data_IF_572168607517
#
_entry.id   IF_572168607517
#
_cell.length_a   1.000
_cell.length_b   1.000
_cell.length_c   1.000
_cell.angle_alpha   90.00
_cell.angle_beta   90.00
_cell.angle_gamma   90.00
#
_symmetry.space_group_name_H-M   'P 1'
#
loop_
_entity.id
_entity.type
_entity.pdbx_description
1 polymer ?
#
# COMPACT_ATOMS: atom_id res chain seq x y z
N UNK A 1 -13.86 -17.72 -12.97
CA UNK A 1 -13.93 -16.34 -12.89
C UNK A 1 -13.13 -15.58 -14.08
N UNK A 2 -13.17 -14.64 -14.69
CA UNK A 2 -12.76 -14.12 -15.75
C UNK A 2 -11.52 -14.08 -14.92
N UNK A 3 -10.32 -14.35 -16.09
CA UNK A 3 -8.59 -14.25 -15.90
C UNK A 3 -8.23 -12.94 -15.28
N UNK A 4 -7.93 -12.61 -13.74
CA UNK A 4 -8.08 -11.06 -13.78
C UNK A 4 -6.73 -10.69 -14.36
N UNK A 5 -6.03 -11.56 -14.16
CA UNK A 5 -4.62 -10.97 -14.72
C UNK A 5 -4.41 -10.58 -15.99
N UNK A 6 -5.24 -11.04 -16.78
CA UNK A 6 -5.52 -10.61 -18.22
C UNK A 6 -6.11 -9.31 -18.21
N UNK A 7 -6.87 -8.86 -17.62
CA UNK A 7 -7.31 -7.26 -17.51
C UNK A 7 -6.42 -6.53 -17.21
N UNK A 8 -5.75 -6.54 -16.19
CA UNK A 8 -4.54 -5.43 -15.88
C UNK A 8 -3.45 -5.36 -16.61
N UNK A 9 -3.45 -6.53 -17.76
CA UNK A 9 -2.64 -6.14 -18.65
C UNK A 9 -3.53 -5.02 -19.37
N UNK A 10 -4.06 -4.96 -19.65
CA UNK A 10 -5.11 -3.90 -20.69
C UNK A 10 -5.13 -2.48 -20.15
N UNK A 11 -4.66 -2.12 -19.20
CA UNK A 11 -4.66 -1.06 -18.66
C UNK A 11 -3.27 -0.50 -19.19
N UNK A 12 -3.68 0.58 -19.64
CA UNK A 12 -2.58 1.72 -20.18
C UNK A 12 -3.11 3.25 -19.73
N UNK A 13 -2.27 4.40 -19.78
CA UNK A 13 -2.40 5.88 -20.32
C UNK A 13 -2.69 5.97 -21.27
N UNK A 14 -3.64 6.71 -21.50
CA UNK A 14 -3.78 7.58 -22.90
C UNK A 14 -3.24 8.65 -23.30
N UNK A 15 -3.46 9.86 -21.84
CA UNK A 15 -2.78 11.19 -22.41
C UNK A 15 -2.77 11.25 -20.70
N UNK A 16 -1.98 12.66 -20.68
CA UNK A 16 -1.28 13.28 -19.65
C UNK A 16 -1.12 14.51 -19.87
N UNK A 17 -1.74 15.69 -19.11
CA UNK A 17 -1.68 16.96 -19.00
C UNK A 17 -1.72 17.25 -17.75
N UNK A 18 -1.49 18.93 -17.69
CA UNK A 18 -1.54 19.60 -16.65
C UNK A 18 -2.93 19.85 -16.15
N UNK A 19 -3.13 19.57 -14.45
CA UNK A 19 -4.69 19.92 -14.09
C UNK A 19 -4.38 21.00 -13.47
N UNK A 20 -6.30 21.41 -13.71
CA UNK A 20 -7.13 22.84 -13.28
C UNK A 20 -6.96 22.49 -11.81
N UNK A 21 -6.67 23.53 -11.26
CA UNK A 21 -6.91 23.51 -9.71
C UNK A 21 -8.73 23.27 -10.00
N UNK A 22 -9.40 24.10 -10.56
CA UNK A 22 -10.44 24.24 -10.29
C UNK A 22 -11.36 22.51 -10.82
N UNK A 23 -10.78 21.95 -11.24
CA UNK A 23 -11.29 20.52 -11.51
C UNK A 23 -10.04 19.47 -10.56
N UNK A 24 -10.01 19.50 -9.53
CA UNK A 24 -9.16 18.87 -9.00
C UNK A 24 -10.14 18.32 -8.09
N UNK A 25 -10.33 17.20 -8.18
CA UNK A 25 -11.21 16.84 -6.57
C UNK A 25 -10.39 15.81 -5.65
N UNK A 26 -9.08 14.94 -5.91
CA UNK A 26 -8.35 14.32 -4.69
C UNK A 26 -7.12 14.72 -4.45
N UNK A 27 -6.66 15.64 -4.98
CA UNK A 27 -5.10 16.06 -5.01
C UNK A 27 -5.01 18.25 -4.80
N UNK A 28 -4.32 18.87 -4.13
CA UNK A 28 -4.42 19.84 -4.91
C UNK A 28 -2.75 20.22 -4.48
N UNK A 29 -1.77 21.02 -5.22
CA UNK A 29 -0.66 21.74 -5.31
C UNK A 29 -0.77 23.33 -3.90
N UNK A 30 0.17 22.43 -3.26
CA UNK A 30 0.29 23.84 -1.94
C UNK A 30 1.83 24.43 -2.00
N UNK A 31 1.68 25.64 -1.90
CA UNK A 31 2.82 26.54 -1.70
C UNK A 31 2.90 26.58 -0.38
N UNK A 32 4.02 26.10 0.57
CA UNK A 32 3.93 26.95 1.79
C UNK A 32 5.06 27.29 2.06
N UNK A 33 5.14 28.20 3.10
CA UNK A 33 6.10 29.81 3.21
C UNK A 33 6.43 28.82 4.95
N UNK A 34 7.96 28.72 4.63
CA UNK A 34 8.38 28.54 6.41
C UNK A 34 10.18 29.00 6.60
N UNK A 35 10.26 29.63 7.89
CA UNK A 35 11.45 29.54 8.00
C UNK A 35 12.19 28.90 8.38
N UNK A 36 13.55 28.75 7.85
CA UNK A 36 14.82 28.09 7.58
C UNK A 36 15.46 27.93 9.52
N UNK A 37 16.54 26.91 9.57
CA UNK A 37 16.95 27.04 10.99
C UNK A 37 17.91 28.54 11.10
N UNK A 38 18.29 29.60 10.20
CA UNK A 38 19.00 30.55 10.41
C UNK A 38 17.32 31.57 10.36
N UNK A 39 16.64 31.25 10.42
CA UNK A 39 15.46 32.65 10.23
C UNK A 39 14.70 33.51 8.57
N UNK A 40 15.61 32.54 7.91
CA UNK A 40 15.25 32.89 6.90
C UNK A 40 14.02 32.54 5.93
N UNK A 41 13.00 33.19 5.46
CA UNK A 41 12.33 32.87 5.34
C UNK A 41 12.47 31.89 3.23
N UNK A 42 11.54 31.01 3.26
CA UNK A 42 11.58 29.76 2.24
C UNK A 42 10.47 29.38 2.01
N UNK A 43 10.34 28.70 0.26
CA UNK A 43 9.22 28.22 -0.15
C UNK A 43 9.75 27.17 -0.63
N UNK A 44 8.31 26.01 -0.57
CA UNK A 44 8.22 24.80 -0.40
C UNK A 44 6.76 24.69 -1.36
N UNK A 45 7.32 24.12 -2.49
CA UNK A 45 5.64 23.38 -3.47
C UNK A 45 5.93 21.90 -3.19
N UNK A 46 4.30 21.47 -3.00
CA UNK A 46 4.01 20.03 -2.11
C UNK A 46 2.43 19.83 -2.58
N UNK A 47 2.68 18.48 -2.62
CA UNK A 47 0.93 17.74 -3.56
C UNK A 47 0.64 17.69 -1.77
N UNK A 48 -1.08 18.01 -1.91
CA UNK A 48 -1.94 17.22 -0.64
C UNK A 48 -2.80 16.49 -0.88
N UNK A 49 -3.41 15.65 -0.40
CA UNK A 49 -4.75 14.70 -0.44
C UNK A 49 -6.13 15.73 0.43
N UNK A 50 -6.87 15.78 -0.60
CA UNK A 50 -8.34 16.33 -0.17
C UNK A 50 -9.34 15.18 0.67
N UNK A 51 -8.96 14.00 0.79
CA UNK A 51 -9.55 13.09 1.17
C UNK A 51 -9.80 12.66 2.60
N UNK A 52 -8.63 13.22 3.20
CA UNK A 52 -8.49 13.06 4.56
C UNK A 52 -9.32 13.65 5.60
N UNK A 53 -10.39 12.28 6.62
CA UNK A 53 -11.34 13.11 7.12
C UNK A 53 -10.81 14.49 7.75
N UNK A 54 -11.51 15.26 8.57
CA UNK A 54 -11.28 16.41 9.00
C UNK A 54 -10.34 15.97 10.47
N UNK A 55 -10.85 15.27 11.16
CA UNK A 55 -10.71 14.61 12.44
C UNK A 55 -9.83 13.42 12.64
N UNK A 56 -9.01 12.96 11.22
CA UNK A 56 -7.87 12.12 11.20
C UNK A 56 -6.54 12.70 11.45
N UNK A 57 -5.51 11.88 11.82
CA UNK A 57 -4.28 12.58 11.79
C UNK A 57 -3.39 11.88 10.54
N UNK A 58 -4.18 10.77 9.90
CA UNK A 58 -3.38 9.76 8.62
C UNK A 58 -4.31 10.08 7.73
N UNK A 59 -3.76 9.55 6.01
CA UNK A 59 -4.89 9.58 5.29
C UNK A 59 -5.29 7.79 5.10
N UNK A 60 -4.34 7.09 5.18
CA UNK A 60 -5.38 5.79 5.72
C UNK A 60 -4.19 4.20 5.91
N UNK A 61 -4.21 3.72 5.51
CA UNK A 61 -3.23 2.28 6.02
C UNK A 61 -2.33 1.51 5.41
N UNK A 62 -2.00 1.50 5.29
CA UNK A 62 -1.22 -0.28 4.56
C UNK A 62 -1.25 -1.82 5.64
N UNK A 63 -1.27 -2.58 4.63
CA UNK A 63 -2.03 -3.71 5.08
C UNK A 63 -0.63 -4.99 5.27
N UNK A 64 0.45 -4.85 6.19
CA UNK A 64 1.07 -6.25 6.33
C UNK A 64 0.39 -7.07 6.77
N UNK A 65 -0.54 -7.94 6.01
CA UNK A 65 -1.08 -9.27 6.35
C UNK A 65 -0.44 -10.15 6.00
N UNK A 66 -0.26 -11.01 6.98
CA UNK A 66 0.79 -12.69 7.46
C UNK A 66 -0.51 -13.94 7.16
N UNK A 67 -0.02 -14.35 5.78
CA UNK A 67 -1.09 -15.65 6.05
C UNK A 67 -0.23 -16.72 6.33
N UNK A 68 -0.36 -18.03 7.48
CA UNK A 68 0.06 -18.48 8.44
C UNK A 68 -0.15 -20.03 7.52
N UNK A 69 0.68 -20.04 6.78
CA UNK A 69 1.10 -21.71 6.01
C UNK A 69 1.30 -22.74 6.44
N UNK A 70 1.48 -24.22 6.40
CA UNK A 70 1.58 -25.30 6.29
C UNK A 70 2.99 -25.05 5.89
N UNK A 71 3.45 -23.95 4.94
CA UNK A 71 5.01 -23.90 3.98
C UNK A 71 5.87 -23.07 4.90
N UNK A 72 4.64 -21.99 5.96
CA UNK A 72 5.66 -20.91 6.15
C UNK A 72 4.91 -19.49 6.32
N UNK A 73 5.13 -18.67 7.49
CA UNK A 73 4.44 -17.61 7.08
C UNK A 73 4.46 -16.35 5.49
N UNK A 74 3.74 -16.21 4.74
CA UNK A 74 3.62 -15.45 3.63
C UNK A 74 3.05 -14.37 3.84
N UNK A 75 3.87 -13.23 2.78
CA UNK A 75 3.35 -11.77 3.08
C UNK A 75 1.90 -11.43 2.10
N UNK A 76 0.81 -11.35 2.13
CA UNK A 76 -0.18 -11.04 0.74
C UNK A 76 0.63 -9.38 0.18
N UNK A 77 0.33 -10.05 -1.10
CA UNK A 77 0.60 -8.71 -1.93
C UNK A 77 -0.64 -8.68 -2.98
N UNK A 78 -0.42 -7.62 -3.57
CA UNK A 78 -1.54 -7.53 -4.35
C UNK A 78 -1.00 -6.90 -5.69
N UNK A 79 -1.29 -6.45 -7.34
CA UNK A 79 -1.39 -6.10 -8.39
C UNK A 79 -2.21 -5.35 -8.67
N UNK A 80 -1.95 -3.25 -8.43
CA UNK A 80 -3.13 -3.12 -9.34
C UNK A 80 -2.24 -2.10 -10.35
N UNK A 81 -3.03 -1.86 -11.39
CA UNK A 81 -2.70 -0.84 -12.22
C UNK A 81 -3.02 0.65 -11.92
N UNK A 82 -1.51 1.55 -11.57
CA UNK A 82 -1.27 3.01 -11.17
C UNK A 82 -0.92 3.62 -12.10
N UNK A 83 -2.14 4.41 -12.99
CA UNK A 83 -1.80 5.32 -13.94
C UNK A 83 -0.48 6.84 -13.57
N UNK A 84 0.00 7.01 -12.36
CA UNK A 84 0.72 7.97 -12.43
C UNK A 84 2.29 7.37 -12.70
N UNK A 85 2.26 6.45 -12.50
CA UNK A 85 3.69 5.10 -13.33
C UNK A 85 3.14 4.42 -14.64
N UNK A 86 2.37 4.51 -15.19
CA UNK A 86 1.99 3.85 -16.39
C UNK A 86 2.41 2.40 -16.09
N UNK A 87 2.21 2.14 -15.10
CA UNK A 87 2.46 0.15 -14.72
C UNK A 87 1.67 -0.38 -13.60
N UNK A 88 1.54 -1.97 -14.03
CA UNK A 88 0.90 -2.32 -12.95
C UNK A 88 2.07 -2.60 -11.52
N UNK A 89 1.45 -2.25 -10.02
CA UNK A 89 2.46 -2.09 -9.40
C UNK A 89 2.27 -3.10 -8.19
N UNK A 90 3.08 -3.78 -8.09
CA UNK A 90 2.84 -4.84 -6.41
C UNK A 90 3.03 -3.91 -5.44
N UNK A 91 2.29 -4.18 -4.30
CA UNK A 91 1.59 -3.40 -3.59
C UNK A 91 1.45 -4.35 -2.33
N UNK A 92 1.44 -3.83 -0.80
CA UNK A 92 0.86 -4.25 0.24
C UNK A 92 -1.08 -4.02 -0.38
N UNK A 93 -1.95 -4.48 0.42
CA UNK A 93 -3.57 -4.10 0.63
C UNK A 93 -3.25 -2.84 1.39
N UNK A 94 -4.20 -1.61 0.80
CA UNK A 94 -4.24 -0.78 1.63
C UNK A 94 -5.44 0.21 1.09
N UNK A 95 -6.07 1.33 2.28
CA UNK A 95 -6.92 1.96 2.49
C UNK A 95 -7.05 3.14 2.76
N UNK A 96 -8.02 3.79 1.98
CA UNK A 96 -8.18 5.25 3.24
C UNK A 96 -8.84 5.12 4.38
N UNK A 97 -8.35 5.68 5.53
CA UNK A 97 -9.61 5.94 6.37
C UNK A 97 -10.47 6.67 6.42
N UNK A 98 -11.70 5.64 6.52
CA UNK A 98 -13.22 6.41 6.85
C UNK A 98 -13.06 7.52 8.39
N UNK A 99 -14.42 8.18 8.35
CA UNK A 99 -14.52 9.35 9.48
C UNK A 99 -15.11 8.78 10.15
N UNK A 100 -13.81 8.58 11.54
CA UNK A 100 -14.52 8.18 13.03
C UNK A 100 -14.42 6.65 13.07
N UNK A 101 -13.22 6.14 11.95
CA UNK A 101 -12.88 4.49 11.86
C UNK A 101 -11.15 4.50 12.50
N UNK A 102 -10.97 3.63 13.33
CA UNK A 102 -9.40 3.61 13.37
C UNK A 102 -8.82 2.69 12.35
N UNK A 103 -7.03 2.74 12.31
CA UNK A 103 -6.45 2.49 11.65
C UNK A 103 -6.80 1.03 11.55
N UNK A 104 -6.81 0.06 12.31
CA UNK A 104 -7.13 -1.43 12.81
C UNK A 104 -8.36 -1.86 12.01
N UNK A 105 -9.28 -0.61 12.37
CA UNK A 105 -10.57 -1.32 12.03
C UNK A 105 -10.70 -0.76 10.40
N UNK A 106 -9.89 -0.45 9.45
CA UNK A 106 -9.43 0.19 8.18
C UNK A 106 -9.12 -0.88 7.46
N UNK A 107 -7.92 -1.22 8.50
CA UNK A 107 -6.81 -2.49 7.81
C UNK A 107 -7.58 -3.50 7.71
N UNK A 108 -8.96 -4.29 8.49
CA UNK A 108 -9.69 -4.95 8.48
C UNK A 108 -10.72 -5.10 7.58
N UNK A 109 -11.45 -4.02 7.61
CA UNK A 109 -12.62 -3.59 6.10
C UNK A 109 -11.36 -3.39 4.77
N UNK A 110 -10.93 -3.05 4.59
CA UNK A 110 -9.96 -3.15 3.63
C UNK A 110 -9.56 -4.54 3.57
N UNK A 111 -8.51 -5.28 4.17
CA UNK A 111 -8.13 -6.39 3.87
C UNK A 111 -9.44 -7.39 3.11
N UNK A 112 -10.62 -7.31 3.93
CA UNK A 112 -12.04 -7.94 3.37
C UNK A 112 -12.23 -7.48 2.07
N UNK A 113 -12.69 -6.55 1.84
CA UNK A 113 -12.70 -5.59 0.70
C UNK A 113 -12.15 -6.05 -0.81
N UNK A 114 -10.69 -5.77 -0.33
CA UNK A 114 -9.60 -5.89 -2.08
C UNK A 114 -9.13 -7.32 -1.40
N UNK A 115 -8.97 -7.98 -0.84
CA UNK A 115 -8.37 -9.47 -0.76
C UNK A 115 -9.55 -10.87 -0.45
N UNK A 116 -10.88 -10.40 -0.38
CA UNK A 116 -11.98 -11.61 0.73
C UNK A 116 -11.18 -12.09 1.76
N UNK A 117 -9.97 -11.76 2.50
CA UNK A 117 -9.46 -12.35 3.55
C UNK A 117 -10.20 -12.02 4.62
N UNK A 118 -10.22 -12.42 6.00
CA UNK A 118 -10.18 -12.28 7.15
C UNK A 118 -9.63 -12.34 8.33
N UNK A 119 -8.73 -11.44 8.56
CA UNK A 119 -8.25 -11.41 9.86
C UNK A 119 -8.05 -10.40 11.19
N UNK A 120 -7.16 -10.70 12.18
CA UNK A 120 -7.02 -9.74 13.07
C UNK A 120 -5.63 -8.96 13.37
N UNK A 121 -6.21 -7.54 13.75
CA UNK A 121 -4.93 -6.64 13.36
C UNK A 121 -4.33 -7.01 15.11
N UNK A 122 -2.89 -6.91 14.82
CA UNK A 122 -2.34 -7.02 16.00
C UNK A 122 -1.34 -6.13 16.54
N UNK A 123 -0.65 -5.02 15.64
CA UNK A 123 -0.20 -4.25 15.76
C UNK A 123 -0.37 -3.18 14.74
N UNK A 124 -0.44 -2.04 15.19
CA UNK A 124 -0.13 -0.57 14.43
C UNK A 124 1.33 -0.09 14.50
N UNK A 125 1.83 0.32 13.48
CA UNK A 125 3.33 1.18 13.21
C UNK A 125 2.93 2.44 13.73
N UNK A 126 4.12 2.86 14.16
CA UNK A 126 3.67 4.71 13.99
C UNK A 126 3.63 5.29 13.08
N UNK A 127 3.10 6.88 12.87
CA UNK A 127 2.53 7.22 11.54
C UNK A 127 3.96 7.15 10.98
N UNK A 128 3.46 7.00 9.19
CA UNK A 128 4.91 6.98 8.39
C UNK A 128 4.45 8.07 7.39
N UNK A 129 5.10 8.49 6.93
CA UNK A 129 5.03 9.89 5.79
C UNK A 129 5.95 8.85 4.52
N UNK A 130 4.52 9.14 3.19
CA UNK A 130 5.05 8.37 2.00
C UNK A 130 6.27 8.35 1.53
N UNK A 131 6.16 10.30 0.97
CA UNK A 131 7.28 10.79 0.66
C UNK A 131 7.04 12.73 0.92
N UNK A 132 7.77 12.72 1.98
CA UNK A 132 8.06 14.10 2.60
C UNK A 132 8.35 15.42 1.89
N UNK A 133 9.38 14.92 0.99
CA UNK A 133 9.94 15.72 0.33
C UNK A 133 8.61 16.31 -0.61
N UNK A 134 7.87 15.45 -1.03
CA UNK A 134 6.74 15.85 -2.63
C UNK A 134 5.71 15.99 -1.79
N UNK A 135 4.95 15.64 -0.74
CA UNK A 135 3.81 15.76 -0.40
C UNK A 135 3.55 15.54 1.17
N UNK A 136 2.91 15.22 1.78
CA UNK A 136 2.00 15.06 2.95
C UNK A 136 1.44 13.99 3.56
N UNK A 137 1.48 13.12 2.37
CA UNK A 137 0.80 11.72 2.94
C UNK A 137 1.10 11.13 3.74
N UNK A 138 0.48 10.47 4.92
CA UNK A 138 1.11 9.56 5.41
C UNK A 138 -0.31 8.04 5.81
N UNK A 139 0.53 7.21 6.74
CA UNK A 139 -0.68 6.12 6.85
C UNK A 139 0.22 5.49 7.94
N UNK A 140 -0.55 4.64 8.97
CA UNK A 140 0.30 3.50 9.19
C UNK A 140 -0.08 2.11 8.67
N UNK A 141 1.16 1.53 9.41
CA UNK A 141 1.14 0.27 8.74
C UNK A 141 0.08 -0.68 9.60
N UNK A 142 -0.28 -1.59 9.28
CA UNK A 142 -0.92 -2.32 10.32
C UNK A 142 -1.17 -3.79 10.49
N UNK A 143 -0.31 -4.85 11.02
CA UNK A 143 0.19 -5.74 10.85
C UNK A 143 -1.23 -6.67 11.34
N UNK A 144 -1.92 -8.24 10.44
CA UNK A 144 -2.98 -8.37 10.71
C UNK A 144 -2.32 -9.98 10.59
N UNK A 145 -2.72 -10.47 11.23
CA UNK A 145 -2.44 -12.22 11.36
C UNK A 145 -3.85 -12.55 10.43
N UNK A 146 -3.37 -13.18 9.00
CA UNK A 146 -4.48 -14.46 8.82
C UNK A 146 -4.46 -16.05 9.35
N UNK A 147 -5.67 -15.97 9.94
CA UNK A 147 -5.56 -17.60 10.06
C UNK A 147 -6.29 -18.23 8.58
N UNK A 148 -5.50 -19.16 8.55
CA UNK A 148 -5.95 -20.16 6.97
C UNK A 148 -6.38 -21.36 7.29
N UNK A 149 -6.83 -21.61 9.00
CA UNK A 149 -7.70 -22.46 9.25
C UNK A 149 -9.36 -22.23 9.02
N UNK A 150 -9.85 -21.26 9.07
CA UNK A 150 -10.85 -20.57 9.42
C UNK A 150 -11.54 -20.51 7.36
N UNK A 151 -12.65 -20.85 7.43
CA UNK A 151 -13.60 -21.71 5.68
C UNK A 151 -13.88 -20.40 5.02
N UNK A 152 -13.78 -19.21 5.53
CA UNK A 152 -13.47 -17.68 4.60
C UNK A 152 -12.53 -17.79 4.63
N UNK A 153 -11.11 -17.87 4.90
CA UNK A 153 -9.96 -17.93 4.02
C UNK A 153 -9.65 -18.79 3.38
N UNK A 154 -10.00 -20.11 2.80
CA UNK A 154 -9.65 -21.40 2.07
C UNK A 154 -10.13 -20.88 0.57
N UNK A 155 -11.43 -19.81 0.55
CA UNK A 155 -11.93 -19.27 -0.92
C UNK A 155 -12.10 -18.32 -0.64
N UNK A 156 -11.06 -16.86 -0.18
CA UNK A 156 -11.44 -15.46 0.10
C UNK A 156 -12.33 -15.02 -1.37
N UNK A 157 -13.27 -14.47 -1.12
CA UNK A 157 -14.51 -13.77 -1.96
C UNK A 157 -13.95 -11.80 -2.00
N UNK A 158 -12.92 -11.37 -2.51
CA UNK A 158 -13.18 -10.01 -3.13
C UNK A 158 -14.40 -9.47 -3.17
N UNK A 159 -14.31 -8.05 -2.42
CA UNK A 159 -15.68 -6.93 -2.93
C UNK A 159 -15.28 -5.92 -3.44
N UNK A 160 -14.85 -6.05 -4.43
CA UNK A 160 -13.93 -4.39 -5.23
C UNK A 160 -14.93 -3.62 -5.66
N UNK A 161 -14.86 -2.40 -5.74
CA UNK A 161 -15.33 -1.36 -6.38
C UNK A 161 -15.80 -1.61 -7.78
N UNK A 162 -16.27 -0.90 -8.65
CA UNK A 162 -16.95 -1.21 -9.99
C UNK A 162 -15.20 -0.61 -10.88
N UNK A 163 -14.62 -0.09 -10.24
CA UNK A 163 -13.49 1.02 -10.45
C UNK A 163 -12.04 0.28 -10.03
N UNK A 164 -12.11 -0.41 -9.15
CA UNK A 164 -10.82 -1.40 -8.64
C UNK A 164 -11.02 -2.95 -9.51
N UNK A 165 -9.40 -2.92 -9.96
CA UNK A 165 -9.01 -4.34 -10.82
C UNK A 165 -7.33 -4.60 -9.72
N UNK A 166 -8.04 -5.48 -8.69
CA UNK A 166 -6.74 -5.90 -7.92
C UNK A 166 -6.55 -7.04 -8.09
N UNK A 167 -5.74 -8.03 -8.23
CA UNK A 167 -5.14 -9.09 -8.23
C UNK A 167 -4.36 -9.78 -6.92
N UNK A 168 -4.66 -10.50 -6.43
CA UNK A 168 -3.96 -10.60 -4.92
C UNK A 168 -3.43 -11.94 -5.01
N UNK A 169 -2.07 -11.96 -4.60
CA UNK A 169 -1.16 -13.49 -4.48
C UNK A 169 -0.30 -13.41 -3.10
N UNK A 170 0.67 -14.03 -2.74
CA UNK A 170 1.42 -14.16 -1.41
C UNK A 170 2.47 -14.72 -2.08
N UNK A 171 3.43 -14.39 -1.01
CA UNK A 171 4.87 -14.68 -1.01
C UNK A 171 5.99 -15.17 -0.19
N UNK A 172 6.34 -16.44 0.09
CA UNK A 172 7.10 -16.64 1.30
C UNK A 172 7.91 -15.38 1.98
N UNK A 173 8.08 -15.07 3.14
CA UNK A 173 8.54 -13.79 3.75
C UNK A 173 10.58 -13.80 3.30
N UNK A 174 10.63 -15.33 3.11
CA UNK A 174 12.18 -15.86 3.27
C UNK A 174 12.68 -15.73 1.88
N UNK A 175 11.81 -15.09 0.78
CA UNK A 175 11.83 -14.94 -1.00
C UNK A 175 11.90 -13.75 -1.36
N UNK A 176 10.95 -13.07 -0.38
CA UNK A 176 10.44 -11.64 -0.68
C UNK A 176 11.60 -11.09 -1.78
N UNK A 177 12.59 -10.43 -0.98
CA UNK A 177 13.50 -9.65 -1.82
C UNK A 177 14.24 -10.44 -3.34
N UNK A 178 13.84 -11.92 -3.37
CA UNK A 178 14.20 -12.32 -5.08
C UNK A 178 12.77 -12.44 -5.86
N UNK A 179 11.46 -12.40 -5.35
CA UNK A 179 10.49 -12.47 -5.73
C UNK A 179 10.33 -10.82 -6.58
N UNK A 180 10.93 -9.96 -5.42
CA UNK A 180 10.36 -8.69 -5.83
C UNK A 180 10.91 -8.13 -7.21
N UNK A 181 12.47 -8.55 -7.42
CA UNK A 181 13.04 -8.58 -8.22
C UNK A 181 12.56 -9.67 -9.47
N UNK A 182 12.37 -10.77 -9.71
CA UNK A 182 11.75 -11.30 -10.50
C UNK A 182 10.59 -10.41 -11.04
N UNK A 183 9.06 -10.36 -9.70
CA UNK A 183 8.18 -9.06 -10.40
C UNK A 183 9.21 -7.83 -11.22
N UNK A 184 10.13 -7.21 -11.28
CA UNK A 184 10.45 -6.26 -11.76
C UNK A 184 10.48 -6.39 -12.98
N UNK A 185 11.90 -7.14 -13.13
CA UNK A 185 12.59 -8.19 -14.68
C UNK A 185 11.20 -8.30 -15.44
N UNK A 186 9.97 -8.62 -14.88
CA UNK A 186 8.78 -9.09 -15.45
C UNK A 186 8.13 -7.46 -16.07
N UNK A 187 8.40 -6.72 -16.09
CA UNK A 187 8.00 -5.01 -16.32
C UNK A 187 6.87 -4.65 -14.97
N UNK A 188 6.65 -5.33 -13.77
CA UNK A 188 5.96 -4.61 -12.68
C UNK A 188 6.91 -3.90 -12.09
N UNK A 189 6.06 -2.83 -11.58
CA UNK A 189 6.98 -1.42 -10.58
C UNK A 189 6.23 -2.43 -9.03
N UNK A 190 7.51 -1.93 -8.14
CA UNK A 190 7.36 -2.28 -6.95
C UNK A 190 7.52 -1.15 -6.21
N UNK A 191 6.06 -1.37 -5.53
CA UNK A 191 6.02 -0.39 -4.21
C UNK A 191 7.27 -0.27 -3.41
N UNK A 192 7.38 0.97 -2.59
CA UNK A 192 8.61 1.60 -1.99
C UNK A 192 8.28 0.77 -0.62
N UNK A 193 7.08 0.20 -0.01
CA UNK A 193 7.30 -0.77 1.07
C UNK A 193 7.09 -1.71 1.42
N UNK A 194 6.93 -2.37 -0.03
CA UNK A 194 6.83 -3.58 -0.49
C UNK A 194 8.72 -3.73 -0.77
N UNK A 195 9.29 -2.99 -1.23
CA UNK A 195 10.91 -3.06 -1.56
C UNK A 195 11.46 -2.86 -0.55
N UNK A 196 11.53 -1.82 0.21
CA UNK A 196 11.92 -1.60 2.02
C UNK A 196 11.95 -2.81 2.80
N UNK A 197 10.88 -3.63 2.85
CA UNK A 197 10.83 -4.25 3.58
C UNK A 197 11.32 -6.08 3.44
N UNK A 198 11.00 -5.96 2.13
CA UNK A 198 12.74 -6.65 1.42
C UNK A 198 13.86 -6.76 1.37
N UNK A 199 14.22 -5.76 1.30
CA UNK A 199 15.74 -5.10 1.94
C UNK A 199 15.91 -5.81 3.52
N UNK A 200 14.69 -5.48 4.17
CA UNK A 200 15.00 -4.88 5.79
C UNK A 200 15.18 -6.41 5.96
N UNK A 201 14.33 -7.03 5.82
CA UNK A 201 14.58 -9.24 5.81
C UNK A 201 15.74 -9.52 5.34
N UNK A 202 15.86 -9.16 4.23
CA UNK A 202 17.76 -9.73 3.76
C UNK A 202 18.68 -9.10 4.46
N UNK A 203 18.66 -7.41 5.11
CA UNK A 203 19.95 -7.28 5.91
C UNK A 203 19.43 -7.80 7.10
N UNK A 204 18.55 -8.13 7.82
CA UNK A 204 18.36 -8.48 8.89
C UNK A 204 18.65 -10.52 9.09
N UNK A 205 18.53 -11.00 7.81
CA UNK A 205 19.20 -12.56 7.43
C UNK A 205 21.03 -12.21 7.48
N UNK A 206 21.45 -11.15 6.53
CA UNK A 206 22.67 -11.26 6.42
C UNK A 206 23.21 -11.02 7.77
N UNK A 207 22.98 -9.75 8.78
CA UNK A 207 23.57 -9.79 9.63
C UNK A 207 23.30 -10.38 11.61
N UNK A 208 22.44 -11.54 10.91
CA UNK A 208 21.90 -12.13 12.08
C UNK A 208 21.09 -11.55 12.82
N UNK A 209 20.31 -10.95 12.94
CA UNK A 209 19.42 -10.00 13.98
C UNK A 209 18.65 -10.60 13.79
N UNK A 210 17.85 -11.39 13.05
CA UNK A 210 16.80 -12.72 13.87
C UNK A 210 17.33 -13.75 14.87
N UNK A 211 16.93 -14.00 16.02
CA UNK A 211 17.40 -14.98 16.81
C UNK A 211 16.81 -16.15 16.04
N UNK A 212 18.10 -17.40 15.84
CA UNK A 212 18.11 -18.89 15.41
C UNK A 212 16.55 -19.38 16.09
#
# INVERSE_FOLDING_TARGET
MPDSGRQLAKAKLISREPLDPAEAKWTRLVKSTYKDPLGVERTWESAERQTRPKNSPIDGVGIMAILNKPTGPELLLQKQYRPPVDKVVIEVPAGLIDEGETPEECAVRELKEETGYVGVAERTSTVMFNDPGFCNTNLNMVHVRVDMSLPENQNPQPQLEDNEFIECFSVPLGSLLEETKRLEAQGYAIDARVGTLAEGIELARKFGLCPK
#
